data_IF_961560418342
#
_entry.id   IF_961560418342
#
_cell.length_a   1.000
_cell.length_b   1.000
_cell.length_c   1.000
_cell.angle_alpha   90.00
_cell.angle_beta   90.00
_cell.angle_gamma   90.00
#
_symmetry.space_group_name_H-M   'P 1'
#
loop_
_entity.id
_entity.type
_entity.pdbx_description
1 polymer ?
#
# COMPACT_ATOMS: atom_id res chain seq x y z
N UNK A 1 26.31 14.68 -41.92
CA UNK A 1 25.38 13.69 -40.53
C UNK A 1 26.03 13.38 -39.23
N UNK A 2 27.21 12.59 -39.95
CA UNK A 2 28.20 11.95 -38.56
C UNK A 2 29.03 13.04 -38.10
N UNK A 3 29.41 13.75 -38.80
CA UNK A 3 30.47 15.26 -38.91
C UNK A 3 30.01 16.22 -37.59
N UNK A 4 28.32 16.57 -38.32
CA UNK A 4 27.40 17.39 -37.49
C UNK A 4 27.19 16.83 -35.99
N UNK A 5 26.95 15.71 -35.47
CA UNK A 5 26.91 15.21 -34.33
C UNK A 5 28.32 15.15 -33.75
N UNK A 6 29.60 14.79 -34.15
CA UNK A 6 30.93 14.85 -33.83
C UNK A 6 30.82 16.62 -33.11
N UNK A 7 30.78 17.35 -33.85
CA UNK A 7 30.58 18.68 -33.84
C UNK A 7 30.11 19.32 -32.29
N UNK A 8 28.67 18.94 -32.57
CA UNK A 8 27.60 19.41 -31.35
C UNK A 8 28.22 18.55 -30.29
N UNK A 9 28.75 16.86 -30.35
CA UNK A 9 29.59 16.48 -28.98
C UNK A 9 30.37 17.72 -28.70
N UNK A 10 31.34 18.10 -29.13
CA UNK A 10 32.57 18.91 -28.96
C UNK A 10 31.97 20.08 -28.49
N UNK A 11 30.66 21.00 -28.78
CA UNK A 11 30.23 22.04 -28.16
C UNK A 11 29.95 21.73 -26.43
N UNK A 12 29.48 20.57 -26.55
CA UNK A 12 28.42 20.10 -25.86
C UNK A 12 29.57 19.87 -24.58
N UNK A 13 30.28 18.96 -24.59
CA UNK A 13 31.55 19.22 -24.18
C UNK A 13 32.48 19.82 -23.39
N UNK A 14 32.60 20.88 -24.56
CA UNK A 14 33.04 22.29 -24.31
C UNK A 14 32.47 23.01 -23.55
N UNK A 15 30.76 23.29 -23.25
CA UNK A 15 30.25 23.72 -22.30
C UNK A 15 30.05 23.46 -20.92
N UNK A 16 29.94 22.01 -21.04
CA UNK A 16 30.28 21.04 -19.86
C UNK A 16 31.44 21.58 -19.08
N UNK A 17 32.54 21.95 -19.87
CA UNK A 17 33.77 21.74 -19.18
C UNK A 17 33.73 23.72 -18.53
N UNK A 18 33.17 24.19 -19.50
CA UNK A 18 32.96 25.94 -19.05
C UNK A 18 32.16 25.80 -17.63
N UNK A 19 31.08 25.03 -17.68
CA UNK A 19 30.09 25.72 -16.19
C UNK A 19 31.27 24.97 -15.12
N UNK A 20 31.11 23.40 -15.22
CA UNK A 20 32.25 23.04 -13.60
C UNK A 20 33.47 24.00 -13.24
N UNK A 21 34.34 24.60 -14.41
CA UNK A 21 35.21 25.46 -14.10
C UNK A 21 34.63 27.28 -13.60
N UNK A 22 33.14 27.52 -14.07
CA UNK A 22 32.66 28.42 -13.47
C UNK A 22 31.87 27.83 -11.73
N UNK A 23 31.67 27.04 -11.47
CA UNK A 23 31.07 26.24 -10.68
C UNK A 23 32.35 26.31 -9.16
N UNK A 24 33.17 25.76 -9.96
CA UNK A 24 34.22 25.10 -8.99
C UNK A 24 34.93 26.80 -8.83
N UNK A 25 34.71 27.72 -9.57
CA UNK A 25 35.35 28.92 -9.17
C UNK A 25 34.30 30.34 -8.25
N UNK A 26 33.12 29.19 -8.24
CA UNK A 26 31.84 30.03 -7.03
C UNK A 26 32.75 29.74 -5.38
N UNK A 27 33.58 30.79 -5.41
CA UNK A 27 33.52 30.78 -3.59
C UNK A 27 32.26 31.38 -2.82
N UNK A 28 31.59 30.74 -2.26
CA UNK A 28 31.24 30.91 -1.53
C UNK A 28 30.93 31.89 0.04
N UNK A 29 31.06 33.40 -0.20
CA UNK A 29 31.61 34.21 0.66
C UNK A 29 30.92 33.74 2.28
N UNK A 30 29.89 33.02 2.71
CA UNK A 30 29.24 32.50 3.89
C UNK A 30 28.81 31.16 3.42
N UNK A 31 29.19 29.80 4.85
CA UNK A 31 29.13 28.64 4.65
C UNK A 31 27.43 28.63 4.64
N UNK A 32 26.99 28.09 3.67
CA UNK A 32 25.66 27.13 3.49
C UNK A 32 24.73 27.72 5.27
N UNK A 33 24.89 27.15 6.00
CA UNK A 33 24.39 27.66 7.32
C UNK A 33 24.64 28.79 7.64
N UNK A 34 25.30 29.45 7.12
CA UNK A 34 24.98 30.48 7.98
C UNK A 34 23.58 31.69 6.84
N UNK A 35 23.70 31.03 6.01
CA UNK A 35 22.62 32.03 4.67
C UNK A 35 20.76 31.48 5.34
N UNK A 36 20.90 30.53 5.52
CA UNK A 36 19.49 29.94 6.26
C UNK A 36 19.49 30.53 7.28
N UNK A 37 20.00 30.80 8.23
CA UNK A 37 19.98 31.57 9.30
C UNK A 37 19.89 33.26 9.37
N UNK A 38 20.64 33.65 8.11
CA UNK A 38 20.29 35.47 7.74
C UNK A 38 19.11 35.72 7.19
N UNK A 39 18.18 34.64 6.54
CA UNK A 39 16.92 34.99 5.69
C UNK A 39 15.97 34.62 6.68
N UNK A 40 16.19 34.32 7.88
CA UNK A 40 15.24 34.19 8.73
C UNK A 40 15.32 35.44 10.24
N UNK A 41 15.82 36.56 9.33
CA UNK A 41 16.29 37.46 10.49
C UNK A 41 15.53 39.04 9.69
N UNK A 42 14.21 38.80 8.77
CA UNK A 42 13.22 39.69 8.55
C UNK A 42 12.39 40.12 9.75
N UNK A 43 13.47 41.05 10.37
CA UNK A 43 12.41 41.77 11.73
C UNK A 43 11.19 42.33 11.08
N UNK A 44 10.37 41.77 11.86
CA UNK A 44 9.17 42.32 11.64
C UNK A 44 9.23 43.35 12.71
N UNK A 45 8.77 44.71 12.13
CA UNK A 45 8.92 45.66 12.75
C UNK A 45 8.33 45.79 14.11
N UNK A 46 6.97 44.86 14.40
CA UNK A 46 5.98 44.97 15.72
C UNK A 46 6.90 43.70 16.22
N UNK A 47 8.23 43.88 16.58
CA UNK A 47 8.85 43.13 17.76
C UNK A 47 8.40 41.54 19.28
N UNK A 48 7.53 41.19 17.70
CA UNK A 48 7.28 39.82 18.42
C UNK A 48 8.36 38.93 18.35
N UNK A 49 8.31 38.23 19.00
CA UNK A 49 10.00 36.95 19.23
C UNK A 49 9.25 36.29 18.14
N UNK A 50 10.43 35.68 17.72
CA UNK A 50 10.16 34.30 16.51
C UNK A 50 9.29 33.68 17.76
N UNK A 51 8.25 32.98 17.13
CA UNK A 51 7.55 31.96 17.76
C UNK A 51 8.07 30.71 17.68
N UNK A 52 8.79 29.93 19.31
CA UNK A 52 9.23 28.64 19.24
C UNK A 52 8.55 27.58 17.81
N UNK A 53 9.86 27.15 17.71
CA UNK A 53 9.43 26.09 16.29
C UNK A 53 8.12 25.24 16.93
N UNK A 54 7.02 25.25 16.61
CA UNK A 54 6.02 24.38 16.51
C UNK A 54 6.49 22.57 16.74
N UNK A 55 6.04 21.92 17.57
CA UNK A 55 6.73 20.60 17.26
C UNK A 55 5.44 20.30 16.07
N UNK A 56 6.34 20.10 15.30
CA UNK A 56 5.89 19.90 13.98
C UNK A 56 5.18 18.62 13.68
N UNK A 57 3.60 17.92 13.58
CA UNK A 57 3.27 16.72 14.18
C UNK A 57 3.70 15.80 12.27
N UNK A 58 4.43 15.27 12.35
CA UNK A 58 4.76 14.41 11.16
C UNK A 58 4.12 12.91 11.00
N UNK A 59 3.13 12.80 12.15
CA UNK A 59 2.58 10.87 12.34
C UNK A 59 0.89 11.73 11.76
N UNK A 60 0.53 12.70 12.96
CA UNK A 60 -1.30 12.75 12.54
C UNK A 60 -1.72 12.60 10.76
N UNK A 61 -1.01 12.85 9.77
CA UNK A 61 -1.32 12.93 8.41
C UNK A 61 -1.38 11.22 7.80
N UNK A 62 -0.28 10.19 9.01
CA UNK A 62 -0.49 8.85 8.22
C UNK A 62 -1.11 8.21 9.23
N UNK A 63 -2.02 8.24 10.32
CA UNK A 63 -2.44 7.46 11.17
C UNK A 63 -3.42 6.84 10.36
N UNK A 64 -4.21 7.66 9.95
CA UNK A 64 -5.69 7.43 9.22
C UNK A 64 -5.01 6.27 8.34
N UNK A 65 -4.37 6.64 7.40
CA UNK A 65 -3.78 5.86 6.38
C UNK A 65 -3.40 4.52 6.82
N UNK A 66 -2.48 4.22 8.02
CA UNK A 66 -1.87 2.83 8.70
C UNK A 66 -3.38 2.19 8.86
N UNK A 67 -4.40 2.60 9.46
CA UNK A 67 -5.80 1.63 9.63
C UNK A 67 -6.40 1.71 8.36
N UNK A 68 -6.60 2.24 7.58
CA UNK A 68 -7.20 2.29 6.53
C UNK A 68 -6.71 1.33 5.37
N UNK A 69 -5.30 1.82 5.32
CA UNK A 69 -4.81 -0.07 4.62
C UNK A 69 -4.90 -1.10 5.29
N UNK A 70 -4.93 -1.34 6.66
CA UNK A 70 -4.82 -2.83 7.04
C UNK A 70 -6.24 -3.09 6.64
N UNK A 71 -7.50 -2.19 7.14
CA UNK A 71 -8.75 -2.19 6.56
C UNK A 71 -9.18 -2.96 4.81
N UNK A 72 -8.04 -2.16 4.34
CA UNK A 72 -8.07 -2.59 3.04
C UNK A 72 -7.57 -4.40 3.06
N UNK A 73 -6.58 -4.46 3.09
CA UNK A 73 -6.13 -5.81 2.96
C UNK A 73 -6.79 -7.09 3.49
N UNK A 74 -7.65 -6.63 4.78
CA UNK A 74 -8.55 -7.45 5.40
C UNK A 74 -9.97 -7.87 4.42
N UNK A 75 -10.31 -7.14 3.84
CA UNK A 75 -11.27 -6.60 2.85
C UNK A 75 -10.88 -7.46 1.66
N UNK A 76 -9.63 -7.10 1.23
CA UNK A 76 -9.37 -8.02 0.22
C UNK A 76 -8.88 -9.32 -0.12
N UNK A 77 -8.50 -9.59 1.13
CA UNK A 77 -8.49 -11.25 1.79
C UNK A 77 -9.51 -11.86 1.69
N UNK A 78 -10.72 -11.02 2.33
CA UNK A 78 -12.34 -11.57 1.79
C UNK A 78 -12.67 -11.88 0.73
N UNK A 79 -12.34 -10.93 -0.01
CA UNK A 79 -12.86 -10.89 -1.71
C UNK A 79 -12.20 -11.63 -2.06
N UNK A 80 -10.78 -12.29 -1.98
CA UNK A 80 -10.52 -13.66 -2.85
C UNK A 80 -11.03 -14.68 -2.36
N UNK A 81 -11.36 -14.65 -1.07
CA UNK A 81 -11.99 -16.13 -0.23
C UNK A 81 -13.28 -16.71 -1.20
N UNK A 82 -13.94 -15.06 -0.90
CA UNK A 82 -15.41 -15.42 -1.49
C UNK A 82 -15.82 -15.30 -3.24
N UNK A 83 -14.63 -14.93 -3.89
CA UNK A 83 -13.85 -15.25 -5.09
C UNK A 83 -13.62 -16.90 -5.86
N UNK A 84 -12.91 -17.47 -4.93
CA UNK A 84 -12.63 -18.50 -5.12
C UNK A 84 -14.08 -19.86 -4.61
N UNK A 85 -14.76 -18.85 -3.16
CA UNK A 85 -15.96 -19.71 -3.09
C UNK A 85 -16.91 -19.80 -4.28
N UNK A 86 -16.93 -18.47 -4.88
CA UNK A 86 -17.93 -18.76 -6.07
C UNK A 86 -17.30 -19.69 -7.47
N UNK A 87 -16.19 -19.75 -7.52
CA UNK A 87 -15.43 -20.35 -8.65
C UNK A 87 -16.00 -22.04 -8.38
N UNK A 88 -15.77 -22.46 -6.52
CA UNK A 88 -15.91 -23.58 -6.68
C UNK A 88 -17.30 -24.26 -6.58
N UNK A 89 -17.96 -23.12 -5.96
CA UNK A 89 -19.68 -23.57 -5.91
C UNK A 89 -20.44 -23.93 -8.02
N UNK A 90 -19.61 -22.92 -8.41
CA UNK A 90 -19.78 -23.33 -10.08
C UNK A 90 -19.21 -24.34 -10.93
N UNK A 91 -17.95 -24.97 -10.03
CA UNK A 91 -17.73 -26.06 -10.43
C UNK A 91 -18.40 -27.22 -10.07
N UNK A 92 -18.56 -27.31 -8.11
CA UNK A 92 -19.82 -28.00 -8.25
C UNK A 92 -21.41 -28.29 -8.95
N UNK A 93 -21.69 -27.30 -9.20
CA UNK A 93 -22.60 -27.17 -9.73
C UNK A 93 -22.76 -27.92 -11.40
N UNK A 94 -21.82 -27.42 -11.94
CA UNK A 94 -21.11 -28.59 -13.12
C UNK A 94 -20.89 -29.94 -13.73
N UNK A 95 -20.03 -29.96 -11.92
CA UNK A 95 -19.99 -31.73 -11.82
C UNK A 95 -21.14 -32.26 -11.46
N UNK A 96 -22.20 -31.86 -10.68
CA UNK A 96 -23.53 -32.46 -9.89
C UNK A 96 -24.61 -32.32 -10.86
N UNK A 97 -24.20 -31.30 -12.67
CA UNK A 97 -25.35 -31.19 -13.39
C UNK A 97 -24.95 -32.25 -14.51
N UNK A 98 -23.28 -32.83 -14.76
CA UNK A 98 -22.84 -33.88 -15.03
C UNK A 98 -23.19 -35.33 -14.57
N UNK A 99 -23.15 -35.11 -13.55
CA UNK A 99 -23.40 -36.89 -12.88
C UNK A 99 -24.88 -37.00 -12.84
N UNK A 100 -25.63 -36.02 -13.02
CA UNK A 100 -27.27 -35.96 -12.81
C UNK A 100 -27.73 -36.29 -14.54
N UNK A 101 -26.88 -36.31 -15.69
CA UNK A 101 -26.88 -36.39 -16.85
C UNK A 101 -26.17 -38.15 -17.04
N UNK A 102 -25.11 -38.66 -16.57
CA UNK A 102 -24.89 -39.47 -16.56
C UNK A 102 -25.44 -40.70 -15.80
N UNK A 103 -26.36 -40.57 -14.78
CA UNK A 103 -26.94 -41.41 -13.77
C UNK A 103 -28.53 -41.53 -14.87
N UNK A 104 -28.94 -40.66 -15.58
CA UNK A 104 -29.70 -40.68 -16.45
C UNK A 104 -29.47 -41.56 -17.83
N UNK A 105 -28.28 -41.78 -18.14
CA UNK A 105 -27.90 -42.11 -19.45
C UNK A 105 -27.00 -43.31 -19.32
N UNK A 106 -26.28 -43.45 -18.14
CA UNK A 106 -25.62 -45.18 -18.14
C UNK A 106 -26.22 -45.68 -16.12
N UNK A 107 -26.99 -46.56 -16.42
CA UNK A 107 -27.96 -47.14 -15.28
C UNK A 107 -26.76 -47.84 -14.23
N UNK A 108 -25.63 -47.83 -14.00
CA UNK A 108 -24.84 -48.57 -13.07
C UNK A 108 -23.17 -48.45 -12.65
N UNK A 109 -22.60 -46.81 -13.21
CA UNK A 109 -21.08 -47.09 -12.56
C UNK A 109 -21.05 -45.44 -12.20
N UNK A 110 -21.28 -44.54 -11.54
CA UNK A 110 -20.51 -43.15 -11.69
C UNK A 110 -19.93 -43.46 -10.32
N UNK A 111 -19.09 -44.57 -10.00
CA UNK A 111 -18.41 -43.85 -8.47
C UNK A 111 -17.11 -42.74 -8.70
N UNK A 112 -16.36 -42.92 -9.81
CA UNK A 112 -15.65 -41.51 -10.16
C UNK A 112 -16.18 -40.20 -10.05
N UNK A 113 -17.30 -39.94 -10.68
CA UNK A 113 -17.90 -38.48 -10.59
C UNK A 113 -18.38 -37.99 -9.18
N UNK A 114 -18.69 -39.14 -8.49
CA UNK A 114 -19.22 -39.03 -6.74
C UNK A 114 -18.51 -38.50 -6.02
N UNK A 115 -16.87 -39.16 -6.37
CA UNK A 115 -16.01 -38.71 -5.54
C UNK A 115 -15.66 -37.04 -5.97
N UNK A 116 -15.20 -36.26 -7.25
CA UNK A 116 -15.16 -35.57 -7.93
C UNK A 116 -15.97 -34.39 -7.28
N UNK A 117 -17.22 -34.69 -6.85
CA UNK A 117 -18.49 -34.41 -6.20
C UNK A 117 -18.61 -33.77 -4.74
N UNK A 118 -17.79 -34.64 -4.42
CA UNK A 118 -17.65 -34.81 -2.71
C UNK A 118 -16.56 -34.16 -2.98
N UNK A 119 -15.44 -34.04 -3.18
CA UNK A 119 -14.28 -33.05 -3.06
C UNK A 119 -14.41 -31.94 -3.33
N UNK A 120 -15.30 -31.21 -4.36
CA UNK A 120 -15.54 -30.28 -4.51
C UNK A 120 -16.73 -29.50 -3.74
N UNK A 121 -17.00 -30.23 -2.62
CA UNK A 121 -18.23 -30.17 -1.46
C UNK A 121 -17.11 -29.98 0.02
N UNK A 122 -16.26 -30.97 -0.01
CA UNK A 122 -15.39 -30.98 1.19
C UNK A 122 -14.28 -29.27 0.97
N UNK A 123 -13.67 -29.08 -0.65
CA UNK A 123 -13.58 -27.68 -0.60
C UNK A 123 -14.35 -26.48 -0.25
N UNK A 124 -15.61 -26.66 -0.87
CA UNK A 124 -16.46 -25.43 -0.74
C UNK A 124 -16.49 -25.32 0.79
N UNK A 125 -16.30 -26.50 1.93
CA UNK A 125 -16.75 -26.52 3.38
C UNK A 125 -15.75 -25.68 4.08
N UNK A 126 -14.31 -26.26 3.41
CA UNK A 126 -13.18 -25.39 4.14
C UNK A 126 -13.28 -23.84 3.38
N UNK A 127 -13.56 -23.22 2.32
CA UNK A 127 -13.34 -21.70 1.81
C UNK A 127 -15.01 -21.24 3.16
N UNK A 128 -15.81 -21.44 3.46
CA UNK A 128 -16.48 -21.41 4.61
C UNK A 128 -16.04 -21.02 5.88
N UNK A 129 -15.68 -22.24 6.28
CA UNK A 129 -14.80 -21.95 7.22
C UNK A 129 -14.07 -20.97 7.37
N UNK A 130 -12.81 -20.85 6.34
CA UNK A 130 -11.62 -19.82 6.09
C UNK A 130 -12.28 -18.26 5.92
N UNK A 131 -13.91 -18.46 5.60
CA UNK A 131 -14.65 -16.81 5.10
C UNK A 131 -15.02 -16.65 6.79
N UNK A 132 -15.54 -17.57 8.02
CA UNK A 132 -16.00 -17.13 8.91
C UNK A 132 -14.78 -16.75 9.59
N UNK A 133 -13.69 -17.29 9.54
CA UNK A 133 -12.50 -17.25 10.61
C UNK A 133 -11.39 -15.51 10.18
N UNK A 134 -11.98 -15.05 9.00
CA UNK A 134 -11.16 -14.09 8.71
C UNK A 134 -12.29 -13.32 8.87
N UNK A 135 -13.75 -13.29 9.09
CA UNK A 135 -14.30 -12.62 9.60
C UNK A 135 -14.39 -12.21 11.13
N UNK A 136 -14.09 -13.15 12.06
CA UNK A 136 -13.68 -13.15 13.09
C UNK A 136 -12.34 -12.35 13.23
N UNK A 137 -11.69 -12.88 12.65
CA UNK A 137 -9.89 -12.48 12.63
C UNK A 137 -9.83 -11.00 12.48
N UNK A 138 -10.76 -10.71 11.17
CA UNK A 138 -10.07 -9.26 10.98
C UNK A 138 -11.20 -8.18 11.44
N UNK A 139 -11.86 -8.34 12.03
CA UNK A 139 -12.70 -7.44 13.39
C UNK A 139 -11.60 -7.38 14.58
N UNK A 140 -11.61 -8.38 14.82
CA UNK A 140 -10.20 -8.58 16.34
C UNK A 140 -9.11 -7.73 15.91
N UNK A 141 -8.02 -7.85 14.95
CA UNK A 141 -7.44 -7.32 14.43
C UNK A 141 -7.24 -5.83 14.27
N UNK A 142 -8.19 -5.25 13.62
CA UNK A 142 -9.01 -4.03 13.15
C UNK A 142 -8.91 -3.19 14.86
N UNK A 143 -9.78 -3.97 15.82
CA UNK A 143 -9.89 -3.27 17.28
C UNK A 143 -8.48 -3.56 17.60
N UNK A 144 -7.48 -4.43 18.00
CA UNK A 144 -6.42 -4.36 18.61
C UNK A 144 -5.34 -3.30 18.36
N UNK A 145 -5.92 -2.53 16.96
CA UNK A 145 -4.83 -1.87 16.12
C UNK A 145 -5.45 -0.36 16.66
N UNK A 146 -6.91 -0.66 16.51
CA UNK A 146 -7.30 1.14 17.31
C UNK A 146 -6.87 1.15 18.49
N UNK A 147 -7.25 0.07 19.49
CA UNK A 147 -6.67 0.00 20.98
C UNK A 147 -5.15 0.18 21.51
N UNK A 148 -4.39 0.14 20.20
CA UNK A 148 -2.99 0.08 20.42
C UNK A 148 -2.77 1.58 20.33
N UNK A 149 -3.29 1.98 18.86
CA UNK A 149 -3.37 3.68 18.50
C UNK A 149 -3.83 4.05 19.70
N UNK A 150 -4.71 3.74 20.81
CA UNK A 150 -5.32 4.85 21.95
C UNK A 150 -4.50 4.62 23.35
N UNK A 151 -3.67 3.78 23.42
CA UNK A 151 -2.77 3.33 24.30
C UNK A 151 -1.50 3.78 24.03
N UNK A 152 -1.83 4.40 23.03
CA UNK A 152 -0.11 4.91 22.75
C UNK A 152 0.15 6.86 23.40
N UNK A 153 0.84 6.55 23.99
CA UNK A 153 1.04 7.99 24.97
C UNK A 153 1.66 9.12 23.78
N UNK A 154 2.62 8.40 22.78
CA UNK A 154 2.97 9.31 21.97
C UNK A 154 1.78 9.81 21.29
N UNK A 155 1.26 9.62 20.71
CA UNK A 155 0.00 9.73 19.97
C UNK A 155 -1.34 10.70 20.54
N UNK A 156 -1.71 10.54 22.17
CA UNK A 156 -2.02 10.81 23.19
C UNK A 156 -2.22 12.30 22.58
N UNK A 157 -1.13 13.46 22.96
CA UNK A 157 -0.63 14.35 22.15
C UNK A 157 -1.63 14.94 21.28
N UNK A 158 -1.79 14.25 20.19
CA UNK A 158 -2.15 14.22 18.65
C UNK A 158 -3.73 14.03 19.10
N UNK A 159 -4.35 13.69 20.16
CA UNK A 159 -5.59 13.37 19.73
C UNK A 159 -6.90 14.37 20.83
N UNK A 160 -5.91 15.09 21.66
CA UNK A 160 -6.72 16.47 22.68
C UNK A 160 -6.59 17.38 22.02
N UNK A 161 -5.90 17.99 20.63
CA UNK A 161 -6.65 18.97 19.87
C UNK A 161 -7.88 18.91 19.60
#
# INVERSE_FOLDING_TARGET
MREAVQEAAREAAGSAAARERQEQAIALEMPYWDVARGSGGGADPDGAAPEPPRPADYLTPYLPMAAAALKQRLVERAHIIQARRNEEAATLARREAALAREREQAGGEAGGAEGAVAESRFRLRILDRRLKANEEHALARYQALVARLAADVRLAALWDQ
#
